data_IF_263388742848
#
_entry.id   IF_263388742848
#
_cell.length_a   1.000
_cell.length_b   1.000
_cell.length_c   1.000
_cell.angle_alpha   90.00
_cell.angle_beta   90.00
_cell.angle_gamma   90.00
#
_symmetry.space_group_name_H-M   'P 1'
#
loop_
_entity.id
_entity.type
_entity.pdbx_description
1 polymer ?
#
# COMPACT_ATOMS: atom_id res chain seq x y z
N UNK A 1 20.51 8.44 33.40
CA UNK A 1 20.23 9.95 32.78
C UNK A 1 20.03 9.68 30.96
N UNK A 2 18.61 10.15 30.42
CA UNK A 2 18.76 9.45 29.05
C UNK A 2 19.23 10.66 28.24
N UNK A 3 20.17 10.69 27.35
CA UNK A 3 20.89 11.75 26.80
C UNK A 3 19.88 11.83 25.65
N UNK A 4 19.28 12.59 25.31
CA UNK A 4 18.86 13.51 23.54
C UNK A 4 19.61 14.32 23.27
N UNK A 5 20.29 14.62 21.27
CA UNK A 5 20.89 15.44 20.92
C UNK A 5 19.45 16.54 21.00
N UNK A 6 20.39 18.02 21.11
CA UNK A 6 19.50 18.80 21.15
C UNK A 6 18.67 19.44 20.02
N UNK A 7 19.51 18.48 18.58
CA UNK A 7 19.32 18.67 17.09
C UNK A 7 18.03 17.99 16.62
N UNK A 8 17.91 16.99 17.66
CA UNK A 8 16.64 16.42 17.01
C UNK A 8 15.45 16.88 17.32
N UNK A 9 14.25 17.30 16.32
CA UNK A 9 13.20 17.77 16.67
C UNK A 9 12.25 16.75 16.87
N UNK A 10 10.94 17.23 18.16
CA UNK A 10 9.93 16.00 18.05
C UNK A 10 9.54 15.53 16.70
N UNK A 11 9.11 14.07 17.30
CA UNK A 11 8.17 13.06 15.95
C UNK A 11 6.48 13.41 16.31
N UNK A 12 6.47 13.37 17.60
CA UNK A 12 4.74 13.35 17.66
C UNK A 12 4.28 15.16 18.45
N UNK A 13 4.00 15.51 17.66
CA UNK A 13 3.31 17.28 17.89
C UNK A 13 2.13 16.82 18.46
N UNK A 14 2.47 17.94 19.29
CA UNK A 14 0.75 18.28 20.21
C UNK A 14 0.79 18.20 21.36
N UNK A 15 1.63 17.47 22.18
CA UNK A 15 1.62 16.68 23.47
C UNK A 15 0.54 16.07 23.76
N UNK A 16 0.49 14.95 22.92
CA UNK A 16 -0.42 14.02 23.18
C UNK A 16 -0.31 13.05 24.44
N UNK A 17 -1.12 12.31 24.95
CA UNK A 17 -1.30 11.65 26.45
C UNK A 17 -1.01 10.14 25.61
N UNK A 18 -0.88 9.12 26.20
CA UNK A 18 -1.22 7.73 25.88
C UNK A 18 -3.15 7.80 25.31
N UNK A 19 -4.08 7.92 25.98
CA UNK A 19 -4.97 7.89 25.72
C UNK A 19 -5.61 8.58 24.39
N UNK A 20 -5.39 9.89 24.41
CA UNK A 20 -5.45 10.61 23.20
C UNK A 20 -4.91 9.74 21.89
N UNK A 21 -3.81 9.27 21.60
CA UNK A 21 -2.70 8.15 20.62
C UNK A 21 -4.08 7.51 20.65
N UNK A 22 -4.72 6.40 21.96
CA UNK A 22 -5.66 5.55 21.20
C UNK A 22 -6.81 5.78 21.05
N UNK A 23 -7.52 7.21 21.21
CA UNK A 23 -8.69 7.56 20.67
C UNK A 23 -8.44 8.11 19.08
N UNK A 24 -7.24 8.46 19.02
CA UNK A 24 -7.41 8.68 17.69
C UNK A 24 -7.05 7.89 16.40
N UNK A 25 -6.30 6.72 17.41
CA UNK A 25 -6.24 5.58 16.40
C UNK A 25 -7.89 4.45 15.95
N UNK A 26 -8.43 4.42 17.01
CA UNK A 26 -9.41 3.70 17.05
C UNK A 26 -10.61 4.25 16.57
N UNK A 27 -10.64 5.85 16.53
CA UNK A 27 -11.91 6.61 16.13
C UNK A 27 -12.13 6.03 14.36
N UNK A 28 -11.58 5.97 13.40
CA UNK A 28 -11.66 5.75 12.48
C UNK A 28 -12.06 4.51 12.03
N UNK A 29 -11.44 3.22 12.80
CA UNK A 29 -12.15 1.47 13.08
C UNK A 29 -13.60 1.99 13.81
N UNK A 30 -13.74 2.40 14.87
CA UNK A 30 -14.93 2.36 15.75
C UNK A 30 -16.37 3.27 14.93
N UNK A 31 -15.86 4.38 14.33
CA UNK A 31 -16.72 5.19 13.44
C UNK A 31 -17.35 4.70 12.15
N UNK A 32 -18.51 5.07 11.93
CA UNK A 32 -19.35 4.55 10.41
C UNK A 32 -18.25 4.72 9.27
N UNK A 33 -18.26 4.09 8.53
CA UNK A 33 -17.38 4.39 7.42
C UNK A 33 -18.57 5.63 6.35
N UNK A 34 -17.71 6.89 5.88
CA UNK A 34 -18.39 7.76 5.21
C UNK A 34 -18.72 7.72 4.03
N UNK A 35 -19.00 8.80 3.57
CA UNK A 35 -20.07 8.38 2.00
C UNK A 35 -19.31 8.27 0.57
N UNK A 36 -17.48 9.02 1.35
CA UNK A 36 -16.64 9.05 0.30
C UNK A 36 -15.88 7.40 0.02
N UNK A 37 -15.73 6.72 1.36
CA UNK A 37 -15.60 5.67 1.38
C UNK A 37 -16.31 4.68 0.69
N UNK A 38 -17.62 4.76 0.38
CA UNK A 38 -18.67 3.75 -0.19
C UNK A 38 -18.16 4.03 -1.17
N UNK A 39 -18.05 5.30 -2.38
CA UNK A 39 -17.90 5.27 -3.18
C UNK A 39 -16.29 5.35 -3.62
N UNK A 40 -15.56 5.27 -3.44
CA UNK A 40 -14.17 4.55 -3.65
C UNK A 40 -14.34 3.33 -3.69
N UNK A 41 -15.01 2.84 -2.97
CA UNK A 41 -14.74 0.93 -2.68
C UNK A 41 -15.68 0.70 -3.84
N UNK A 42 -16.69 1.28 -4.63
CA UNK A 42 -17.54 1.33 -5.29
C UNK A 42 -16.96 1.40 -6.69
N UNK A 43 -16.11 1.99 -7.05
CA UNK A 43 -15.27 2.52 -7.88
C UNK A 43 -14.62 1.20 -8.24
N UNK A 44 -13.68 1.31 -7.12
CA UNK A 44 -12.50 0.09 -6.89
C UNK A 44 -12.92 -1.37 -7.45
N UNK A 45 -14.26 -1.55 -6.98
CA UNK A 45 -15.23 -3.16 -6.90
C UNK A 45 -15.14 -3.25 -8.05
N UNK A 46 -15.75 -2.42 -9.15
CA UNK A 46 -16.61 -2.43 -10.37
C UNK A 46 -15.39 -2.62 -11.13
N UNK A 47 -14.23 -1.82 -10.92
CA UNK A 47 -12.70 -1.97 -12.03
C UNK A 47 -11.96 -3.49 -11.90
N UNK A 48 -12.27 -3.87 -10.08
CA UNK A 48 -12.13 -5.53 -9.97
C UNK A 48 -13.16 -6.32 -10.68
N UNK A 49 -14.21 -5.98 -10.78
CA UNK A 49 -14.67 -7.07 -11.49
C UNK A 49 -14.86 -7.05 -12.81
N UNK A 50 -14.59 -5.83 -13.32
CA UNK A 50 -13.93 -5.68 -15.08
C UNK A 50 -12.73 -6.54 -15.09
N UNK A 51 -11.62 -6.11 -14.64
CA UNK A 51 -10.35 -7.00 -14.90
C UNK A 51 -10.63 -8.35 -14.56
N UNK A 52 -11.21 -9.06 -13.36
CA UNK A 52 -11.39 -10.30 -13.22
C UNK A 52 -12.16 -10.81 -14.58
N UNK A 53 -12.89 -10.02 -14.94
CA UNK A 53 -13.92 -10.56 -16.53
C UNK A 53 -12.37 -10.61 -17.86
N UNK A 54 -11.58 -9.38 -17.50
CA UNK A 54 -10.93 -10.14 -18.94
C UNK A 54 -10.06 -10.88 -18.79
N UNK A 55 -9.33 -11.25 -17.19
CA UNK A 55 -8.67 -12.42 -16.84
C UNK A 55 -9.21 -13.99 -17.58
N UNK A 56 -10.41 -14.25 -17.07
CA UNK A 56 -11.25 -14.79 -17.13
C UNK A 56 -11.43 -15.20 -19.28
N UNK A 57 -11.73 -14.29 -20.14
CA UNK A 57 -12.12 -13.94 -20.91
C UNK A 57 -10.31 -14.27 -21.90
N UNK A 58 -9.34 -13.80 -21.37
CA UNK A 58 -8.10 -14.92 -21.49
C UNK A 58 -7.96 -15.90 -21.28
N UNK A 59 -8.17 -16.24 -20.43
CA UNK A 59 -8.18 -18.07 -20.18
C UNK A 59 -8.59 -18.80 -20.90
N UNK A 60 -10.34 -18.51 -21.56
CA UNK A 60 -10.93 -19.47 -22.38
C UNK A 60 -10.50 -19.40 -23.66
N UNK A 61 -10.46 -17.98 -23.99
CA UNK A 61 -9.64 -17.68 -25.64
C UNK A 61 -8.02 -18.06 -25.75
N UNK A 62 -7.42 -17.84 -25.13
CA UNK A 62 -6.07 -17.70 -25.14
C UNK A 62 -5.31 -16.81 -24.77
N UNK A 63 -4.13 -17.01 -24.81
CA UNK A 63 -3.03 -15.91 -24.43
C UNK A 63 -2.63 -14.64 -26.03
N UNK A 64 -3.07 -15.34 -27.13
CA UNK A 64 -3.47 -14.71 -28.41
C UNK A 64 -4.01 -13.23 -28.31
N UNK A 65 -4.64 -13.08 -27.71
CA UNK A 65 -5.83 -11.69 -27.20
C UNK A 65 -5.06 -10.56 -26.70
N UNK A 66 -3.54 -11.03 -26.20
CA UNK A 66 -2.80 -9.72 -25.18
C UNK A 66 -2.16 -9.15 -26.51
N UNK A 67 -2.11 -9.44 -27.74
CA UNK A 67 -1.34 -8.55 -28.93
C UNK A 67 0.43 -8.78 -28.47
N UNK A 68 0.48 -10.19 -28.41
CA UNK A 68 2.27 -9.92 -27.85
C UNK A 68 2.36 -10.77 -29.51
N UNK A 69 3.41 -10.75 -29.80
CA UNK A 69 4.55 -10.98 -31.37
C UNK A 69 5.74 -12.08 -30.93
N UNK A 70 5.37 -13.14 -31.57
CA UNK A 70 6.30 -13.76 -32.16
C UNK A 70 7.88 -14.04 -31.31
N UNK A 71 8.34 -12.60 -31.82
CA UNK A 71 9.66 -12.06 -31.19
C UNK A 71 9.74 -11.23 -29.81
N UNK A 72 8.60 -10.26 -29.68
CA UNK A 72 8.84 -10.30 -28.02
C UNK A 72 7.24 -11.22 -27.23
N UNK A 73 7.75 -12.03 -26.70
CA UNK A 73 6.58 -12.84 -26.19
C UNK A 73 6.16 -12.18 -24.23
N UNK A 74 6.91 -11.17 -23.78
CA UNK A 74 6.73 -10.95 -22.77
C UNK A 74 6.99 -9.26 -23.28
N UNK A 75 5.96 -8.41 -22.53
CA UNK A 75 5.70 -7.39 -22.42
C UNK A 75 4.87 -6.77 -21.18
N UNK A 76 3.78 -5.93 -21.34
CA UNK A 76 2.70 -6.07 -20.18
C UNK A 76 2.52 -6.50 -19.29
N UNK A 77 2.68 -7.92 -19.38
CA UNK A 77 2.60 -9.09 -18.08
C UNK A 77 3.95 -9.47 -17.31
N UNK A 78 4.83 -8.83 -17.80
CA UNK A 78 5.93 -8.80 -16.49
C UNK A 78 6.22 -7.50 -16.59
N UNK A 79 6.16 -6.23 -17.20
CA UNK A 79 5.69 -4.99 -16.73
C UNK A 79 5.46 -4.75 -15.58
N UNK A 80 4.13 -4.96 -15.48
CA UNK A 80 3.43 -4.36 -14.93
C UNK A 80 3.47 -6.14 -13.26
N UNK A 81 4.43 -6.67 -14.20
CA UNK A 81 4.09 -8.52 -12.27
C UNK A 81 5.56 -7.08 -11.74
N UNK A 82 6.72 -6.91 -12.48
CA UNK A 82 7.88 -6.62 -11.45
C UNK A 82 7.69 -5.23 -11.10
N UNK A 83 6.55 -4.16 -11.64
CA UNK A 83 6.31 -3.14 -11.31
C UNK A 83 5.80 -3.33 -9.86
N UNK A 84 4.59 -4.06 -9.79
CA UNK A 84 3.75 -4.42 -8.35
C UNK A 84 4.85 -4.85 -7.34
N UNK A 85 6.12 -6.03 -7.59
CA UNK A 85 6.44 -6.76 -6.85
C UNK A 85 7.63 -5.36 -6.36
N UNK A 86 8.12 -4.63 -7.10
CA UNK A 86 8.71 -3.03 -6.51
C UNK A 86 8.05 -2.35 -5.12
N UNK A 87 6.58 -2.31 -5.73
CA UNK A 87 5.83 -1.37 -4.93
C UNK A 87 6.31 -1.93 -3.34
N UNK A 88 6.04 -3.20 -3.53
CA UNK A 88 5.82 -4.46 -2.42
C UNK A 88 7.43 -4.39 -1.36
N UNK A 89 7.78 -3.78 -2.25
CA UNK A 89 9.55 -4.07 -1.26
C UNK A 89 9.57 -2.83 -0.43
N UNK A 90 8.94 -1.38 -0.89
CA UNK A 90 9.07 -0.26 0.11
C UNK A 90 8.48 -0.60 1.82
N UNK A 91 7.63 -1.72 1.59
CA UNK A 91 6.92 -2.24 3.29
C UNK A 91 8.18 -3.07 4.08
N UNK A 92 8.72 -3.84 3.11
CA UNK A 92 9.83 -4.60 3.62
C UNK A 92 10.78 -3.91 4.47
N UNK A 93 11.33 -2.67 3.67
CA UNK A 93 12.65 -1.83 3.93
C UNK A 93 11.95 -1.47 5.19
N UNK A 94 10.99 -0.57 5.10
CA UNK A 94 10.26 0.32 6.14
C UNK A 94 10.49 -0.48 7.44
N UNK A 95 10.03 -1.74 7.17
CA UNK A 95 9.63 -2.49 8.55
C UNK A 95 10.85 -3.45 8.99
N UNK A 96 11.74 -3.52 7.73
CA UNK A 96 12.96 -4.62 8.82
C UNK A 96 13.90 -3.90 8.69
N UNK A 97 14.19 -2.53 7.78
CA UNK A 97 15.60 -1.84 7.59
C UNK A 97 15.74 -1.02 8.20
N UNK A 98 15.03 0.16 8.81
CA UNK A 98 15.14 0.81 9.47
C UNK A 98 14.96 -0.11 10.77
N UNK A 99 14.01 -0.52 11.16
CA UNK A 99 14.37 -1.57 12.83
C UNK A 99 15.53 -1.59 13.27
N UNK A 100 16.30 -2.23 12.01
CA UNK A 100 17.81 -2.88 12.46
C UNK A 100 18.54 -1.58 12.28
N UNK A 101 18.48 -0.50 11.65
CA UNK A 101 18.97 0.81 11.76
C UNK A 101 18.59 1.75 12.99
N UNK A 102 17.49 1.20 13.69
CA UNK A 102 17.07 1.59 14.71
C UNK A 102 16.61 3.40 14.74
N UNK A 103 16.19 3.14 13.18
CA UNK A 103 15.81 4.57 13.22
C UNK A 103 14.11 5.02 13.50
N UNK A 104 14.02 5.86 14.86
CA UNK A 104 12.54 6.05 15.71
C UNK A 104 11.72 6.43 15.02
N UNK A 105 11.62 7.11 13.16
CA UNK A 105 10.21 8.15 12.94
C UNK A 105 9.85 6.81 12.01
N UNK A 106 10.37 5.49 11.89
CA UNK A 106 9.23 4.64 11.44
C UNK A 106 8.30 4.51 12.42
N UNK A 107 8.16 4.23 13.47
CA UNK A 107 6.78 4.25 14.69
C UNK A 107 6.20 5.26 14.96
N UNK A 108 7.08 6.61 15.05
CA UNK A 108 6.91 8.05 16.11
C UNK A 108 5.68 8.93 15.02
#
# INVERSE_FOLDING_TARGET
MHYESPVRNPLILGDKSYSDITNDIAKPVESKAPRSWWIAFSIAFVMFLWGVGCILYTIGTGIGVWGLNKTIDWAWDITNFVWWVGIGHAGTLISAVLLLFRQKWRMA
#
